data_IF_270701307748
#
_entry.id   IF_270701307748
#
_cell.length_a   1.000
_cell.length_b   1.000
_cell.length_c   1.000
_cell.angle_alpha   90.00
_cell.angle_beta   90.00
_cell.angle_gamma   90.00
#
_symmetry.space_group_name_H-M   'P 1'
#
loop_
_entity.id
_entity.type
_entity.pdbx_description
1 polymer ?
#
# COMPACT_ATOMS: atom_id res chain seq x y z
N UNK A 1 26.28 52.62 9.38
CA UNK A 1 27.44 52.76 9.07
C UNK A 1 27.73 51.25 8.25
N UNK A 2 26.99 50.18 7.93
CA UNK A 2 27.46 49.18 6.88
C UNK A 2 26.58 48.42 5.87
N UNK A 3 26.72 49.86 4.78
CA UNK A 3 26.24 49.49 3.52
C UNK A 3 26.74 50.09 2.48
N UNK A 4 28.72 50.02 2.51
CA UNK A 4 29.70 50.40 2.08
C UNK A 4 30.65 49.26 1.40
N UNK A 5 30.69 48.28 1.77
CA UNK A 5 31.34 46.50 1.59
C UNK A 5 31.00 46.19 0.72
N UNK A 6 29.96 46.22 0.07
CA UNK A 6 29.40 45.11 -0.76
C UNK A 6 29.71 45.54 -2.31
N UNK A 7 30.43 47.16 -2.76
CA UNK A 7 30.43 47.66 -3.86
C UNK A 7 32.28 47.10 -4.38
N UNK A 8 32.99 46.38 -2.93
CA UNK A 8 34.13 46.47 -3.42
C UNK A 8 34.99 44.95 -4.18
N UNK A 9 34.30 43.60 -4.10
CA UNK A 9 34.30 42.27 -4.36
C UNK A 9 33.77 42.17 -5.88
N UNK A 10 32.74 43.25 -6.61
CA UNK A 10 32.33 42.77 -7.98
C UNK A 10 33.29 43.29 -8.98
N UNK A 11 34.72 44.37 -8.34
CA UNK A 11 35.15 44.92 -9.55
C UNK A 11 36.69 43.96 -9.79
N UNK A 12 37.10 42.98 -9.21
CA UNK A 12 38.38 41.93 -9.32
C UNK A 12 38.20 40.80 -10.15
N UNK A 13 37.04 40.59 -10.65
CA UNK A 13 36.78 39.15 -11.32
C UNK A 13 36.67 39.49 -13.46
N UNK A 14 37.14 40.35 -13.63
CA UNK A 14 36.90 40.65 -15.08
C UNK A 14 37.88 40.91 -15.52
N UNK A 15 39.33 40.41 -15.06
CA UNK A 15 40.39 41.14 -16.11
C UNK A 15 41.55 39.70 -16.16
N UNK A 16 41.48 38.40 -16.37
CA UNK A 16 41.96 37.25 -16.47
C UNK A 16 41.21 36.62 -17.79
N UNK A 17 41.25 36.73 -18.51
CA UNK A 17 40.92 35.93 -20.19
C UNK A 17 42.55 36.57 -21.00
N UNK A 18 43.33 35.62 -21.48
CA UNK A 18 43.77 35.48 -22.58
C UNK A 18 45.17 34.71 -22.80
N UNK A 19 45.49 33.57 -23.40
CA UNK A 19 46.34 32.72 -23.66
C UNK A 19 46.24 31.55 -23.05
N UNK A 20 45.87 30.20 -23.90
CA UNK A 20 46.71 29.40 -25.12
C UNK A 20 45.66 28.78 -25.54
N UNK A 21 46.05 28.86 -27.36
CA UNK A 21 45.25 27.96 -27.68
C UNK A 21 46.33 26.81 -28.38
N UNK A 22 46.50 25.87 -28.35
CA UNK A 22 46.30 24.79 -29.33
C UNK A 22 46.86 23.58 -28.86
N UNK A 23 45.28 22.36 -30.05
CA UNK A 23 45.61 21.15 -30.49
C UNK A 23 44.55 20.48 -30.73
N UNK A 24 44.43 19.76 -32.19
CA UNK A 24 42.79 19.08 -32.39
C UNK A 24 43.11 18.03 -31.92
N UNK A 25 42.11 17.30 -31.09
CA UNK A 25 41.49 15.91 -31.67
C UNK A 25 39.91 15.74 -31.60
N UNK A 26 39.81 15.56 -32.90
CA UNK A 26 38.37 15.61 -33.29
C UNK A 26 37.96 14.53 -32.67
N UNK A 27 36.96 14.33 -31.50
CA UNK A 27 36.39 13.03 -31.20
C UNK A 27 34.84 12.81 -31.51
N UNK A 28 34.14 12.53 -32.45
CA UNK A 28 33.14 12.65 -32.66
C UNK A 28 31.70 12.47 -31.04
N UNK A 29 30.93 13.41 -31.34
CA UNK A 29 29.15 13.75 -30.25
C UNK A 29 28.42 13.09 -30.84
N UNK A 30 28.23 12.11 -30.51
CA UNK A 30 27.11 11.28 -30.59
C UNK A 30 25.97 11.99 -29.35
N UNK A 31 25.05 12.70 -29.81
CA UNK A 31 24.12 13.31 -29.56
C UNK A 31 23.40 12.58 -28.78
N UNK A 32 23.48 11.90 -27.54
CA UNK A 32 22.71 11.07 -26.16
C UNK A 32 21.74 12.11 -25.85
N UNK A 33 20.37 12.16 -26.18
CA UNK A 33 19.15 12.75 -25.68
C UNK A 33 19.17 12.01 -24.50
N UNK A 34 19.66 12.33 -23.53
CA UNK A 34 19.39 11.66 -22.36
C UNK A 34 18.41 11.93 -21.64
N UNK A 35 17.10 11.54 -21.89
CA UNK A 35 15.54 11.46 -22.10
C UNK A 35 15.62 11.26 -20.32
N UNK A 36 15.12 12.40 -19.94
CA UNK A 36 14.81 12.69 -18.73
C UNK A 36 13.54 11.93 -17.90
N UNK A 37 13.89 10.75 -17.91
CA UNK A 37 12.70 9.63 -17.72
C UNK A 37 12.66 9.94 -16.36
N UNK A 38 11.51 10.97 -15.59
CA UNK A 38 11.23 10.72 -14.86
C UNK A 38 10.57 9.52 -14.37
N UNK A 39 11.56 8.97 -13.94
CA UNK A 39 11.24 7.33 -13.37
C UNK A 39 9.99 7.77 -11.79
N UNK A 40 9.24 7.34 -12.65
CA UNK A 40 7.87 7.44 -11.88
C UNK A 40 8.02 6.06 -10.59
N UNK A 41 9.08 6.30 -9.25
CA UNK A 41 8.84 5.41 -8.56
C UNK A 41 7.63 4.94 -8.10
N UNK A 42 7.75 3.34 -8.54
CA UNK A 42 6.12 2.98 -8.37
C UNK A 42 6.14 2.46 -6.47
N UNK A 43 4.94 3.57 -6.56
CA UNK A 43 4.57 3.87 -4.80
C UNK A 43 3.98 2.00 -4.85
N UNK A 44 4.47 2.10 -3.37
CA UNK A 44 4.79 0.56 -2.58
C UNK A 44 4.11 1.26 -1.26
N UNK A 45 3.06 0.10 -0.87
CA UNK A 45 2.38 -0.38 0.50
C UNK A 45 3.35 0.24 1.81
N UNK A 46 4.20 -0.74 1.60
CA UNK A 46 5.53 -0.77 2.87
C UNK A 46 6.33 0.61 3.33
N UNK A 47 6.20 1.69 1.90
CA UNK A 47 6.75 2.87 1.67
C UNK A 47 6.00 4.13 1.94
N UNK A 48 4.78 4.24 2.31
CA UNK A 48 4.35 5.08 2.67
C UNK A 48 4.43 6.09 3.74
N UNK A 49 5.09 6.74 3.52
CA UNK A 49 5.78 8.05 4.94
C UNK A 49 4.83 8.93 4.83
N UNK A 50 3.95 8.96 6.04
CA UNK A 50 3.17 10.54 6.08
C UNK A 50 1.98 10.06 7.25
N UNK A 51 1.78 11.46 8.04
CA UNK A 51 0.94 11.21 9.35
C UNK A 51 -0.50 11.51 8.31
N UNK A 52 -1.06 11.74 7.06
CA UNK A 52 -2.04 12.15 6.76
C UNK A 52 -2.64 10.94 5.91
N UNK A 53 -2.18 9.68 5.45
CA UNK A 53 -2.33 8.78 4.78
C UNK A 53 -3.34 7.80 5.86
N UNK A 54 -4.28 7.75 5.17
CA UNK A 54 -5.93 6.92 5.60
C UNK A 54 -5.15 5.41 5.93
N UNK A 55 -4.37 4.82 5.67
CA UNK A 55 -3.79 3.65 5.88
C UNK A 55 -1.84 3.73 6.09
N UNK A 56 -1.38 3.27 7.13
CA UNK A 56 0.05 2.86 7.58
C UNK A 56 0.61 1.41 7.70
N UNK A 57 1.35 0.71 6.68
CA UNK A 57 1.63 -0.76 7.03
C UNK A 57 3.41 -0.94 7.13
N UNK A 58 3.06 -2.05 7.96
CA UNK A 58 4.65 -2.73 8.26
C UNK A 58 4.80 -3.87 7.80
N UNK A 59 5.97 -3.96 7.53
CA UNK A 59 6.44 -5.08 6.27
C UNK A 59 7.37 -5.93 6.87
N UNK A 60 7.89 -6.99 7.07
CA UNK A 60 8.46 -8.15 7.34
C UNK A 60 10.04 -7.96 7.15
N UNK A 61 9.74 -8.14 5.27
CA UNK A 61 11.49 -8.92 4.79
C UNK A 61 11.61 -7.27 3.83
N UNK A 62 11.55 -6.45 4.75
CA UNK A 62 11.81 -4.97 3.68
C UNK A 62 10.85 -4.20 2.97
N UNK A 63 10.95 -3.55 2.10
CA UNK A 63 10.51 -2.86 1.22
C UNK A 63 9.25 -3.48 -0.11
N UNK A 64 10.06 -4.34 -0.63
CA UNK A 64 9.53 -5.37 -2.05
C UNK A 64 9.11 -6.76 -1.48
N UNK A 65 8.28 -7.41 -1.76
CA UNK A 65 7.91 -9.04 -1.79
C UNK A 65 8.05 -9.57 -0.38
N UNK A 66 7.30 -8.86 0.53
CA UNK A 66 7.13 -8.91 2.08
C UNK A 66 5.87 -10.17 1.83
N UNK A 67 6.16 -11.12 2.85
CA UNK A 67 5.75 -12.17 3.33
C UNK A 67 4.56 -12.04 3.98
N UNK A 68 4.54 -11.00 4.93
CA UNK A 68 3.32 -10.53 6.19
C UNK A 68 3.62 -9.13 6.17
N UNK A 69 2.49 -8.67 5.69
CA UNK A 69 2.06 -7.39 5.59
C UNK A 69 1.09 -7.12 6.79
N UNK A 70 1.84 -6.29 7.95
CA UNK A 70 0.23 -5.40 8.56
C UNK A 70 0.26 -4.02 8.76
N UNK A 71 -1.07 -3.85 8.53
CA UNK A 71 -1.83 -2.54 8.23
C UNK A 71 -2.44 -1.97 9.62
N UNK A 72 -2.03 -0.86 9.69
CA UNK A 72 -3.27 0.03 10.42
C UNK A 72 -3.88 0.86 9.78
N UNK A 73 -5.58 1.15 9.62
CA UNK A 73 -6.17 1.76 8.92
C UNK A 73 -6.68 3.16 10.30
N UNK A 74 -6.26 3.95 10.08
CA UNK A 74 -6.41 5.68 10.63
C UNK A 74 -7.28 6.09 10.69
N UNK A 75 -7.83 6.61 9.26
CA UNK A 75 -8.64 7.38 9.03
C UNK A 75 -10.10 6.42 7.46
N UNK A 76 -10.88 6.86 7.38
CA UNK A 76 -11.47 6.21 6.56
C UNK A 76 -10.94 5.77 5.58
N UNK A 77 -11.07 4.85 4.47
CA UNK A 77 -10.52 4.02 3.76
C UNK A 77 -11.41 3.43 2.67
N UNK A 78 -11.81 4.43 1.48
CA UNK A 78 -12.67 4.20 0.86
C UNK A 78 -12.34 2.77 -0.24
N UNK A 79 -13.70 1.97 -0.99
CA UNK A 79 -13.36 0.88 -1.91
C UNK A 79 -12.65 1.17 -2.88
N UNK A 80 -12.83 2.93 -3.28
CA UNK A 80 -12.31 3.32 -4.32
C UNK A 80 -10.52 3.83 -4.57
N UNK A 81 -10.47 3.45 -3.00
CA UNK A 81 -9.05 4.92 -3.41
C UNK A 81 -8.28 3.81 -3.95
N UNK A 82 -7.14 4.69 -4.10
CA UNK A 82 -6.40 4.59 -5.41
C UNK A 82 -4.86 3.30 -4.81
N UNK A 83 -4.66 3.72 -3.28
CA UNK A 83 -3.57 3.10 -2.97
C UNK A 83 -4.00 1.09 -2.31
N UNK A 84 -5.06 1.04 -2.79
CA UNK A 84 -5.13 -0.26 -2.85
C UNK A 84 -4.24 -1.03 -4.00
N UNK A 85 -3.89 -0.24 -4.89
CA UNK A 85 -3.00 -0.73 -5.86
C UNK A 85 -1.32 -0.61 -5.65
N UNK A 86 -1.09 -0.43 -4.14
CA UNK A 86 0.12 -0.35 -3.90
C UNK A 86 0.83 -1.97 -3.00
N UNK A 87 -0.28 -2.23 -2.75
CA UNK A 87 -0.14 -3.97 -2.57
C UNK A 87 0.17 -4.68 -3.71
N UNK A 88 -0.03 -4.55 -5.00
CA UNK A 88 0.89 -5.27 -6.15
C UNK A 88 2.43 -5.62 -6.10
N UNK A 89 2.84 -4.50 -5.71
CA UNK A 89 4.26 -4.29 -5.45
C UNK A 89 4.67 -5.46 -4.52
N UNK A 90 3.90 -6.25 -3.52
CA UNK A 90 4.22 -7.39 -2.28
C UNK A 90 3.55 -9.18 -3.36
N UNK A 91 4.54 -9.48 -4.25
CA UNK A 91 4.04 -10.87 -4.48
C UNK A 91 4.06 -11.61 -4.31
N UNK A 92 4.99 -11.86 -3.01
CA UNK A 92 5.29 -12.65 -1.91
C UNK A 92 3.93 -13.11 -1.12
N UNK A 93 3.31 -11.84 -0.97
CA UNK A 93 2.48 -11.63 0.55
C UNK A 93 1.12 -12.98 0.64
N UNK A 94 1.58 -13.81 1.77
CA UNK A 94 1.31 -15.05 2.28
C UNK A 94 -0.06 -14.46 3.05
N UNK A 95 0.83 -13.26 4.31
CA UNK A 95 -0.42 -13.03 5.37
C UNK A 95 -0.68 -11.20 5.62
N UNK A 96 -1.85 -11.03 5.42
CA UNK A 96 -2.31 -9.83 5.36
C UNK A 96 -3.22 -9.62 7.09
N UNK A 97 -2.94 -8.47 7.41
CA UNK A 97 -3.23 -7.92 8.93
C UNK A 97 -3.68 -6.97 8.25
N UNK A 98 -5.44 -6.02 8.87
CA UNK A 98 -5.62 -5.06 8.67
C UNK A 98 -6.25 -4.87 10.31
N UNK A 99 -5.64 -3.35 11.13
CA UNK A 99 -6.04 -3.28 12.59
C UNK A 99 -6.72 -2.02 12.37
N UNK A 100 -7.80 -1.57 12.51
CA UNK A 100 -8.89 -0.86 12.47
C UNK A 100 -8.53 0.27 13.39
N UNK A 101 -8.37 1.28 13.75
CA UNK A 101 -8.20 2.61 14.77
C UNK A 101 -9.28 3.44 15.27
N UNK A 102 -10.24 3.89 13.95
CA UNK A 102 -10.77 4.86 14.22
C UNK A 102 -12.26 3.93 13.75
N UNK A 103 -13.23 4.41 14.74
CA UNK A 103 -14.83 3.82 13.94
C UNK A 103 -15.52 3.76 12.27
N UNK A 104 -15.74 2.90 11.82
CA UNK A 104 -16.38 2.94 10.66
C UNK A 104 -15.23 3.72 9.84
N UNK A 105 -13.85 3.55 9.87
CA UNK A 105 -13.20 3.80 8.70
C UNK A 105 -12.68 2.38 7.81
N UNK A 106 -13.28 1.26 8.17
CA UNK A 106 -13.05 0.39 7.25
C UNK A 106 -13.99 -0.66 7.60
N UNK A 107 -15.50 -0.91 7.02
CA UNK A 107 -16.31 -1.63 7.07
C UNK A 107 -16.95 -2.75 6.06
N UNK A 108 -15.95 -2.80 5.17
CA UNK A 108 -16.17 -4.15 4.06
C UNK A 108 -15.13 -4.66 3.97
N UNK A 109 -14.99 -5.47 3.17
CA UNK A 109 -13.74 -6.86 2.72
C UNK A 109 -12.95 -6.05 1.21
N UNK A 110 -12.13 -6.15 1.31
CA UNK A 110 -11.60 -5.30 -0.29
C UNK A 110 -10.74 -6.60 -0.97
N UNK A 111 -12.23 -7.17 -1.69
CA UNK A 111 -12.36 -8.61 -1.98
C UNK A 111 -11.58 -8.48 -4.11
N UNK A 112 -11.64 -7.04 -4.20
CA UNK A 112 -10.64 -6.25 -5.25
C UNK A 112 -9.41 -6.56 -4.85
N UNK A 113 -8.72 -6.42 -4.23
CA UNK A 113 -7.36 -6.06 -3.85
C UNK A 113 -7.06 -7.90 -3.06
N UNK A 114 -7.70 -8.27 -2.55
CA UNK A 114 -7.44 -9.58 -2.05
C UNK A 114 -7.41 -10.79 -3.37
N UNK A 115 -8.69 -10.44 -4.21
CA UNK A 115 -8.83 -11.53 -5.58
C UNK A 115 -7.06 -11.21 -6.58
N UNK A 116 -6.30 -10.48 -6.42
CA UNK A 116 -5.46 -9.72 -6.90
C UNK A 116 -3.92 -10.62 -6.12
N UNK A 117 -3.97 -10.82 -4.79
CA UNK A 117 -2.86 -11.31 -4.13
C UNK A 117 -2.92 -13.12 -4.13
N UNK A 118 -2.05 -13.65 -5.62
CA UNK A 118 -2.44 -14.65 -5.31
C UNK A 118 -1.92 -15.89 -4.57
N UNK A 119 -0.85 -15.00 -3.77
CA UNK A 119 -0.17 -15.52 -2.79
C UNK A 119 -0.45 -16.23 -1.39
N UNK A 120 -1.94 -15.55 -1.26
CA UNK A 120 -2.39 -15.22 -0.06
C UNK A 120 -2.98 -16.27 0.64
N UNK A 121 -2.91 -16.36 1.92
CA UNK A 121 -3.60 -17.69 2.56
C UNK A 121 -3.96 -17.29 3.72
N UNK A 122 -3.53 -16.27 4.45
CA UNK A 122 -4.17 -15.92 5.77
C UNK A 122 -4.64 -14.01 5.64
N UNK A 123 -6.00 -14.14 6.16
CA UNK A 123 -6.29 -13.09 5.80
C UNK A 123 -6.76 -12.54 7.35
N UNK A 124 -6.63 -11.38 8.10
CA UNK A 124 -6.71 -10.94 9.36
C UNK A 124 -7.48 -9.17 9.36
N UNK A 125 -8.76 -9.67 9.69
CA UNK A 125 -9.10 -8.10 10.39
C UNK A 125 -9.56 -7.56 11.66
N UNK A 126 -8.65 -7.23 12.22
CA UNK A 126 -9.00 -6.76 13.58
C UNK A 126 -9.68 -5.02 13.87
N UNK A 127 -10.46 -5.03 14.65
CA UNK A 127 -11.60 -4.21 15.57
C UNK A 127 -11.97 -3.25 14.02
N UNK A 128 -12.55 -3.83 13.21
CA UNK A 128 -13.29 -3.38 11.83
C UNK A 128 -14.76 -3.40 12.65
N UNK A 129 -15.54 -2.39 11.87
CA UNK A 129 -16.82 -2.97 12.03
C UNK A 129 -17.77 -3.55 11.15
N UNK A 130 -17.60 -4.64 10.60
CA UNK A 130 -18.07 -5.26 9.92
C UNK A 130 -19.75 -6.15 10.36
N UNK A 131 -20.87 -4.87 10.40
CA UNK A 131 -21.76 -5.27 10.77
C UNK A 131 -22.56 -6.43 10.26
N UNK A 132 -22.36 -6.28 8.95
CA UNK A 132 -23.06 -7.41 8.18
C UNK A 132 -21.94 -8.04 7.33
N UNK A 133 -21.61 -9.53 7.29
CA UNK A 133 -20.72 -10.11 5.88
C UNK A 133 -22.08 -10.19 5.23
N UNK A 134 -21.90 -9.43 4.36
CA UNK A 134 -22.62 -9.86 2.85
C UNK A 134 -22.90 -11.23 1.66
N UNK A 135 -23.52 -11.63 1.27
CA UNK A 135 -23.52 -13.32 0.53
C UNK A 135 -22.18 -12.34 -0.63
N UNK A 136 -21.43 -13.40 -0.75
CA UNK A 136 -20.09 -13.33 -1.72
C UNK A 136 -19.27 -12.93 -1.08
N UNK A 137 -18.90 -12.11 0.18
CA UNK A 137 -18.14 -11.35 0.60
C UNK A 137 -17.00 -11.73 0.57
N UNK A 138 -16.43 -13.17 0.85
CA UNK A 138 -15.17 -13.82 0.64
C UNK A 138 -14.99 -14.70 -0.60
N UNK A 139 -15.87 -14.75 -1.29
CA UNK A 139 -16.56 -15.49 -2.43
C UNK A 139 -14.91 -15.95 -3.60
N UNK A 140 -14.53 -16.59 -4.54
CA UNK A 140 -13.42 -16.79 -4.75
C UNK A 140 -12.09 -16.76 -4.72
N UNK A 141 -11.99 -16.34 -3.11
CA UNK A 141 -10.51 -16.27 -2.65
C UNK A 141 -9.81 -17.31 -2.73
N UNK A 142 -9.77 -18.05 -3.58
CA UNK A 142 -9.25 -19.90 -3.56
C UNK A 142 -8.03 -20.32 -3.29
N UNK A 143 -7.29 -18.87 -3.03
CA UNK A 143 -5.78 -19.24 -2.57
C UNK A 143 -5.84 -19.18 -0.77
N UNK A 144 -6.97 -18.43 -0.07
CA UNK A 144 -6.85 -18.58 1.19
C UNK A 144 -6.91 -19.75 1.79
N UNK A 145 -6.92 -19.98 2.69
CA UNK A 145 -6.65 -21.18 4.04
C UNK A 145 -7.33 -20.58 5.14
N UNK A 146 -7.33 -19.68 5.92
CA UNK A 146 -8.06 -18.99 6.78
C UNK A 146 -8.10 -17.37 7.01
N UNK A 147 -9.21 -17.72 7.83
CA UNK A 147 -9.86 -16.20 8.32
C UNK A 147 -10.34 -15.90 9.05
N UNK A 148 -9.61 -14.82 10.03
CA UNK A 148 -9.52 -14.43 11.06
C UNK A 148 -10.38 -13.18 11.21
N UNK A 149 -11.10 -13.40 11.52
CA UNK A 149 -12.15 -11.86 11.69
C UNK A 149 -12.51 -12.12 13.47
N UNK A 150 -11.90 -12.76 14.31
CA UNK A 150 -11.78 -12.51 16.07
C UNK A 150 -12.20 -11.16 16.40
N UNK A 151 -12.76 -10.93 17.23
CA UNK A 151 -12.87 -9.66 18.21
C UNK A 151 -13.55 -8.36 16.66
N UNK A 152 -14.39 -8.38 16.22
CA UNK A 152 -15.07 -7.64 15.70
C UNK A 152 -16.59 -7.57 15.98
N UNK A 153 -17.42 -6.64 15.56
CA UNK A 153 -18.95 -6.64 16.23
C UNK A 153 -19.56 -6.80 14.74
N UNK A 154 -19.69 -8.24 14.06
CA UNK A 154 -20.42 -9.13 13.50
C UNK A 154 -21.54 -9.72 14.10
N UNK A 155 -22.65 -9.10 13.27
CA UNK A 155 -23.89 -9.95 14.05
C UNK A 155 -24.95 -10.66 13.18
N UNK A 156 -24.64 -10.41 11.55
CA UNK A 156 -25.11 -11.19 10.94
C UNK A 156 -24.26 -11.86 9.50
N UNK A 157 -24.26 -12.99 9.41
CA UNK A 157 -23.34 -13.59 8.38
C UNK A 157 -24.56 -14.08 7.07
N UNK A 158 -24.29 -13.84 6.15
CA UNK A 158 -25.35 -13.75 4.97
C UNK A 158 -24.95 -15.07 3.96
N UNK A 159 -26.22 -15.71 3.42
CA UNK A 159 -25.65 -17.27 2.92
C UNK A 159 -24.66 -17.02 1.88
N UNK A 160 -23.81 -17.74 1.10
CA UNK A 160 -22.55 -17.82 0.32
C UNK A 160 -21.89 -16.50 0.81
N UNK A 161 -21.66 -16.52 2.38
CA UNK A 161 -20.51 -15.50 2.67
C UNK A 161 -18.83 -15.85 2.04
N UNK A 162 -19.28 -17.05 2.02
CA UNK A 162 -17.58 -17.90 2.03
C UNK A 162 -17.59 -18.51 0.34
N UNK A 163 -18.89 -18.62 -0.30
CA UNK A 163 -18.69 -19.60 -1.44
C UNK A 163 -17.89 -19.46 -2.27
N UNK A 164 -17.41 -21.03 -3.04
CA UNK A 164 -16.27 -21.07 -3.73
C UNK A 164 -15.39 -20.88 -3.09
N UNK A 165 -14.76 -21.27 -1.97
CA UNK A 165 -13.49 -20.77 -1.11
C UNK A 165 -12.99 -22.51 -0.92
N UNK A 166 -12.09 -23.25 -2.30
CA UNK A 166 -12.10 -24.01 -2.30
C UNK A 166 -10.75 -24.61 -0.82
N UNK A 167 -10.19 -23.75 -0.61
CA UNK A 167 -8.72 -23.81 -0.09
C UNK A 167 -9.03 -23.69 1.86
N UNK A 168 -9.89 -23.22 2.06
CA UNK A 168 -10.68 -22.39 3.33
C UNK A 168 -10.43 -23.77 4.16
N UNK A 169 -10.03 -23.87 5.22
CA UNK A 169 -9.41 -24.87 6.51
C UNK A 169 -10.01 -23.87 7.40
N UNK A 170 -9.75 -22.71 7.86
CA UNK A 170 -10.11 -22.01 9.32
C UNK A 170 -10.98 -21.18 9.25
N UNK A 171 -11.86 -20.81 9.92
CA UNK A 171 -12.49 -19.50 10.04
C UNK A 171 -12.59 -19.33 11.53
N UNK A 172 -12.40 -17.85 12.26
CA UNK A 172 -12.12 -17.76 13.22
C UNK A 172 -13.24 -16.48 13.78
N UNK A 173 -14.65 -16.40 14.20
CA UNK A 173 -15.16 -15.68 14.11
C UNK A 173 -15.38 -14.85 16.02
N UNK A 174 -14.53 -15.70 16.72
CA UNK A 174 -14.81 -15.53 18.17
C UNK A 174 -14.67 -14.22 18.60
N UNK A 175 -15.12 -13.38 19.60
CA UNK A 175 -15.40 -12.01 20.47
C UNK A 175 -16.38 -11.41 18.98
N UNK A 176 -17.30 -11.84 18.42
CA UNK A 176 -18.28 -11.37 17.73
C UNK A 176 -19.50 -11.00 18.41
N UNK A 177 -20.28 -10.90 17.60
CA UNK A 177 -22.19 -10.54 18.27
C UNK A 177 -23.13 -11.41 17.56
N UNK A 178 -23.01 -12.61 16.46
CA UNK A 178 -23.18 -13.06 15.63
C UNK A 178 -24.31 -13.47 16.61
N UNK A 179 -25.51 -13.70 16.38
CA UNK A 179 -27.09 -14.15 17.00
C UNK A 179 -27.73 -14.97 15.88
N UNK A 180 -27.29 -15.05 14.43
CA UNK A 180 -27.62 -15.83 13.72
C UNK A 180 -26.91 -15.75 12.41
N UNK A 181 -27.16 -17.46 11.95
CA UNK A 181 -26.60 -16.99 10.61
C UNK A 181 -27.33 -17.96 9.96
N UNK A 182 -27.74 -17.45 8.55
CA UNK A 182 -29.08 -17.12 7.79
C UNK A 182 -28.74 -18.37 6.82
N UNK A 183 -29.27 -19.77 7.02
CA UNK A 183 -29.57 -20.69 6.33
C UNK A 183 -31.00 -20.32 5.18
N UNK A 184 -30.54 -20.87 4.02
CA UNK A 184 -31.90 -20.85 3.35
C UNK A 184 -31.66 -22.54 3.18
N UNK A 185 -32.40 -23.07 2.69
CA UNK A 185 -32.63 -24.60 2.88
C UNK A 185 -32.92 -24.90 1.00
#
# INVERSE_FOLDING_TARGET
MRQFLYNSFILELLLLTSLFASSGLAMSKTRDKKKNIKETKEVNICDILGQQAPIYCYCNDGLHNSSVVSCLVLSKFERSDPMWNYFKSQTQLEKLTFTVRQLDSLDYVPDHLLQNLKNLRIIVFQHGKFHKLASYTFSNLNSIVEINLSGNMIVELSNYTFETMQNLTFINLDYNRIFEIIRYG
#
